data_IF_694117037979
#
_entry.id   IF_694117037979
#
_cell.length_a   1.000
_cell.length_b   1.000
_cell.length_c   1.000
_cell.angle_alpha   90.00
_cell.angle_beta   90.00
_cell.angle_gamma   90.00
#
_symmetry.space_group_name_H-M   'P 1'
#
loop_
_entity.id
_entity.type
_entity.pdbx_description
1 polymer ?
#
# COMPACT_ATOMS: atom_id res chain seq x y z
N UNK A 1 6.85 10.83 12.62
CA UNK A 1 7.09 9.80 13.75
C UNK A 1 6.31 9.19 13.97
N UNK A 2 6.63 7.48 13.74
CA UNK A 2 5.09 6.63 13.69
C UNK A 2 4.99 6.22 15.33
N UNK A 3 3.75 6.75 16.18
CA UNK A 3 3.66 6.70 17.48
C UNK A 3 2.54 5.24 17.74
N UNK A 4 3.77 4.19 18.29
CA UNK A 4 2.89 2.87 18.15
C UNK A 4 1.96 3.16 19.45
N UNK A 5 0.44 3.94 19.35
CA UNK A 5 0.05 3.26 20.73
C UNK A 5 -1.16 2.32 20.93
N UNK A 6 -0.75 1.57 22.01
CA UNK A 6 -1.91 0.76 22.38
C UNK A 6 -2.84 1.33 22.87
N UNK A 7 -4.03 1.28 22.77
CA UNK A 7 -4.96 2.07 23.71
C UNK A 7 -5.67 1.10 23.72
N UNK A 8 -5.75 1.03 25.73
CA UNK A 8 -6.47 0.60 26.63
C UNK A 8 -7.09 -0.93 26.29
N UNK A 9 -6.46 -2.09 26.96
CA UNK A 9 -7.28 -3.15 26.56
C UNK A 9 -8.54 -3.05 27.83
N UNK A 10 -9.80 -2.84 27.77
CA UNK A 10 -10.92 -3.10 27.84
C UNK A 10 -10.75 -4.61 27.73
N UNK A 11 -12.65 -5.65 28.37
CA UNK A 11 -12.35 -7.16 28.38
C UNK A 11 -12.92 -7.38 27.43
N UNK A 12 -12.75 -6.51 26.18
CA UNK A 12 -13.11 -6.90 24.54
C UNK A 12 -12.12 -6.88 23.91
N UNK A 13 -11.30 -5.99 24.08
CA UNK A 13 -9.98 -5.39 23.02
C UNK A 13 -9.14 -6.06 23.51
N UNK A 14 -8.42 -7.23 23.26
CA UNK A 14 -7.14 -7.51 22.73
C UNK A 14 -5.80 -6.72 22.87
N UNK A 15 -6.07 -6.55 21.43
CA UNK A 15 -5.16 -5.65 20.60
C UNK A 15 -5.48 -4.67 19.81
N UNK A 16 -5.25 -3.44 19.97
CA UNK A 16 -5.56 -2.39 19.31
C UNK A 16 -4.38 -1.51 18.51
N UNK A 17 -4.12 -1.47 17.65
CA UNK A 17 -2.61 -0.98 16.99
C UNK A 17 -3.22 0.34 15.78
N UNK A 18 -2.62 1.46 16.14
CA UNK A 18 -3.07 2.38 15.02
C UNK A 18 -1.81 3.59 15.56
N UNK A 19 -2.29 4.72 15.13
CA UNK A 19 -2.04 6.32 14.66
C UNK A 19 -2.43 7.65 15.73
N UNK A 20 -2.54 7.75 16.28
CA UNK A 20 -2.87 9.31 16.61
C UNK A 20 -1.89 10.13 15.48
N UNK A 21 -3.32 10.73 14.79
CA UNK A 21 -3.02 12.14 13.84
C UNK A 21 -4.44 13.01 14.24
N UNK A 22 -3.35 14.03 15.02
CA UNK A 22 -4.02 15.22 15.58
C UNK A 22 -5.01 14.69 17.27
N UNK A 23 -6.19 15.13 17.01
CA UNK A 23 -7.20 14.67 17.61
C UNK A 23 -8.46 13.31 17.58
N UNK A 24 -7.64 12.77 16.45
CA UNK A 24 -7.97 11.66 15.97
C UNK A 24 -7.30 9.96 16.06
N UNK A 25 -7.37 8.78 16.49
CA UNK A 25 -6.72 8.16 16.28
C UNK A 25 -7.12 6.92 14.73
N UNK A 26 -6.19 6.39 14.06
CA UNK A 26 -6.44 5.29 13.03
C UNK A 26 -5.84 4.36 12.99
N UNK A 27 -6.24 2.93 13.30
CA UNK A 27 -6.05 1.49 12.67
C UNK A 27 -5.26 1.57 11.78
N UNK A 28 -4.09 1.20 12.31
CA UNK A 28 -3.00 0.95 11.33
C UNK A 28 -2.18 0.01 11.66
N UNK A 29 -1.88 -1.28 10.65
CA UNK A 29 -0.82 -2.33 10.95
C UNK A 29 -0.74 -3.19 9.91
N UNK A 30 0.87 -3.56 9.09
CA UNK A 30 1.04 -3.92 8.14
C UNK A 30 1.81 -5.16 8.46
N UNK A 31 2.29 -5.88 9.54
CA UNK A 31 2.58 -6.96 9.97
C UNK A 31 2.06 -7.90 10.94
N UNK A 32 0.62 -7.47 10.80
CA UNK A 32 -0.28 -8.60 11.11
C UNK A 32 -1.84 -7.71 11.18
N UNK A 33 -2.52 -8.03 12.13
CA UNK A 33 -4.33 -7.49 12.32
C UNK A 33 -3.93 -6.11 13.31
N UNK A 34 -4.43 -4.98 12.52
CA UNK A 34 -4.83 -3.84 13.44
C UNK A 34 -5.43 -3.90 14.72
N UNK A 35 -6.90 -4.77 14.46
CA UNK A 35 -7.36 -5.07 15.27
C UNK A 35 -7.95 -6.66 15.87
N UNK A 36 -7.71 -6.99 17.20
CA UNK A 36 -8.11 -8.37 17.75
C UNK A 36 -8.95 -8.28 18.89
N UNK A 37 -10.17 -8.56 18.80
CA UNK A 37 -11.36 -8.59 20.13
C UNK A 37 -11.54 -10.27 20.67
N UNK A 38 -12.18 -9.99 21.32
CA UNK A 38 -13.14 -11.38 21.77
C UNK A 38 -14.72 -11.32 22.08
N UNK A 39 -14.84 -11.91 22.22
CA UNK A 39 -16.34 -12.53 22.32
C UNK A 39 -17.18 -12.60 23.99
N UNK A 40 -17.70 -12.61 24.29
CA UNK A 40 -17.99 -12.81 26.04
C UNK A 40 -17.52 -13.56 26.69
N UNK A 41 -17.10 -14.91 25.75
CA UNK A 41 -16.72 -16.09 26.48
C UNK A 41 -15.19 -16.23 25.95
N UNK A 42 -14.43 -15.23 25.84
CA UNK A 42 -13.32 -14.82 25.55
C UNK A 42 -12.19 -15.63 24.43
N UNK A 43 -13.41 -16.11 23.54
CA UNK A 43 -12.72 -16.70 22.12
C UNK A 43 -12.57 -15.19 21.40
N UNK A 44 -11.19 -15.37 20.40
CA UNK A 44 -10.51 -14.44 19.64
C UNK A 44 -11.78 -14.57 18.31
N UNK A 45 -12.18 -13.30 17.97
CA UNK A 45 -13.38 -12.55 16.86
C UNK A 45 -12.29 -12.47 15.58
N UNK A 46 -13.12 -12.70 14.33
CA UNK A 46 -12.25 -12.10 13.40
C UNK A 46 -11.49 -11.44 13.44
N UNK A 47 -10.30 -11.37 13.02
CA UNK A 47 -9.36 -10.52 12.97
C UNK A 47 -8.99 -9.39 12.16
N UNK A 48 -9.25 -8.13 12.65
CA UNK A 48 -9.16 -7.02 11.25
C UNK A 48 -7.89 -6.25 11.11
N UNK A 49 -8.08 -5.79 9.83
CA UNK A 49 -6.88 -5.58 9.48
C UNK A 49 -6.97 -4.20 8.57
N UNK A 50 -6.02 -3.44 8.94
CA UNK A 50 -6.42 -1.57 8.64
C UNK A 50 -4.87 -0.97 8.31
N UNK A 51 -4.89 0.06 7.56
CA UNK A 51 -3.54 0.93 7.05
C UNK A 51 -4.48 2.37 6.89
N UNK A 52 -4.05 3.03 7.42
CA UNK A 52 -4.01 3.99 7.76
C UNK A 52 -5.60 5.01 7.71
N UNK A 53 -6.49 3.92 8.56
CA UNK A 53 -7.73 3.72 9.22
C UNK A 53 -9.07 3.07 7.89
N UNK A 54 -7.79 2.46 7.02
CA UNK A 54 -8.88 2.20 5.92
C UNK A 54 -8.92 -0.07 6.24
N UNK A 55 -9.48 -0.33 6.00
CA UNK A 55 -10.08 -1.61 6.20
C UNK A 55 -9.16 -2.87 5.07
N UNK A 56 -8.81 -3.43 5.64
CA UNK A 56 -8.56 -4.65 3.90
C UNK A 56 -8.67 -5.98 4.34
N UNK A 57 -8.90 -6.77 3.34
CA UNK A 57 -9.11 -8.16 3.54
C UNK A 57 -7.35 -8.73 3.16
N UNK A 58 -6.78 -9.90 4.23
CA UNK A 58 -6.14 -10.45 4.63
C UNK A 58 -6.25 -11.46 3.26
N UNK A 59 -5.05 -11.32 2.07
CA UNK A 59 -5.00 -12.56 1.50
C UNK A 59 -3.76 -13.20 1.62
N UNK A 60 -3.27 -14.20 0.80
CA UNK A 60 -2.11 -15.31 1.72
C UNK A 60 -1.11 -14.04 1.78
N UNK A 61 -0.50 -13.73 0.73
CA UNK A 61 0.75 -13.07 1.00
C UNK A 61 0.79 -11.47 0.47
N UNK A 62 -0.41 -10.48 1.15
CA UNK A 62 -0.67 -9.08 0.64
C UNK A 62 -1.99 -8.74 1.82
N UNK A 63 -2.19 -7.45 1.70
CA UNK A 63 -3.63 -6.67 1.68
C UNK A 63 -4.34 -6.49 0.87
N UNK A 64 -5.63 -6.79 0.78
CA UNK A 64 -6.04 -6.14 -0.66
C UNK A 64 -7.46 -5.37 -0.18
N UNK A 65 -7.73 -4.17 -0.62
CA UNK A 65 -8.74 -3.42 -0.76
C UNK A 65 -9.75 -3.80 -1.46
N UNK A 66 -10.74 -3.93 -0.64
CA UNK A 66 -12.08 -4.31 -1.49
C UNK A 66 -12.85 -3.19 -2.32
N UNK A 67 -12.67 -2.10 -1.38
CA UNK A 67 -13.42 -1.08 -2.02
C UNK A 67 -12.58 0.24 -3.27
N UNK A 68 -13.43 0.47 -4.26
CA UNK A 68 -12.83 0.68 -5.80
C UNK A 68 -12.32 2.58 -5.31
N UNK A 69 -13.22 3.21 -4.38
CA UNK A 69 -13.30 4.57 -4.35
C UNK A 69 -11.86 5.02 -3.87
N UNK A 70 -10.99 4.63 -2.88
CA UNK A 70 -10.15 5.11 -2.10
C UNK A 70 -8.30 5.98 -2.94
N UNK A 71 -7.74 6.83 -2.41
CA UNK A 71 -6.78 7.30 -3.24
C UNK A 71 -5.25 5.97 -2.48
N UNK A 72 -5.82 4.68 -1.58
CA UNK A 72 -4.87 4.32 -0.76
C UNK A 72 -4.81 2.98 -2.34
N UNK A 73 -3.35 2.29 -2.11
CA UNK A 73 -3.18 0.95 -3.06
C UNK A 73 -4.20 -0.43 -2.60
N UNK A 74 -4.44 -0.67 -3.80
CA UNK A 74 -5.55 -1.97 -3.90
C UNK A 74 -4.64 -3.33 -2.99
N UNK A 75 -3.36 -3.19 -3.48
CA UNK A 75 -2.41 -4.21 -2.82
C UNK A 75 -1.58 -3.95 -2.02
N UNK A 76 -0.95 -4.46 -1.12
CA UNK A 76 -0.26 -4.31 0.13
C UNK A 76 0.53 -5.78 0.20
N UNK A 77 1.52 -5.97 -0.45
CA UNK A 77 2.26 -7.03 -0.43
C UNK A 77 3.27 -6.67 1.31
N UNK A 78 3.62 -8.02 1.69
CA UNK A 78 3.68 -8.25 2.85
C UNK A 78 5.68 -8.09 3.08
N UNK A 79 6.34 -7.81 2.05
CA UNK A 79 7.16 -6.87 1.86
C UNK A 79 6.97 -5.61 1.85
N UNK A 80 6.22 -5.11 2.15
CA UNK A 80 5.69 -3.76 2.12
C UNK A 80 5.43 -3.16 0.59
N UNK A 81 5.64 -3.97 -0.46
CA UNK A 81 5.55 -3.42 -1.71
C UNK A 81 3.82 -3.04 -2.00
N UNK A 82 3.29 -1.44 -2.62
CA UNK A 82 2.10 -1.01 -2.58
C UNK A 82 1.64 -0.95 -4.20
N UNK A 83 0.50 -1.53 -4.50
CA UNK A 83 0.46 -1.26 -6.22
C UNK A 83 -1.16 -0.69 -5.99
N UNK A 84 -1.28 -0.13 -7.07
CA UNK A 84 -2.57 0.89 -7.32
C UNK A 84 -3.08 0.41 -8.92
N UNK A 85 -3.76 -0.58 -8.82
CA UNK A 85 -4.26 -0.80 -9.63
C UNK A 85 -6.31 -0.25 -10.01
N UNK A 86 -6.12 -0.21 -11.33
CA UNK A 86 -8.21 -0.09 -11.41
C UNK A 86 -8.53 -1.32 -12.06
N UNK A 87 -9.90 -1.76 -11.57
CA UNK A 87 -10.24 -2.89 -12.10
C UNK A 87 -11.54 -2.23 -12.71
N UNK A 88 -11.64 -3.15 -14.00
CA UNK A 88 -12.65 -3.08 -14.86
C UNK A 88 -13.80 -4.54 -14.97
N UNK A 89 -14.78 -4.62 -15.39
CA UNK A 89 -15.58 -5.59 -15.24
C UNK A 89 -14.64 -7.11 -16.14
N UNK A 90 -13.32 -6.98 -17.09
CA UNK A 90 -12.84 -8.23 -17.31
C UNK A 90 -11.48 -8.45 -16.47
N UNK A 91 -10.70 -7.36 -15.97
CA UNK A 91 -9.54 -7.10 -15.75
C UNK A 91 -8.71 -6.28 -14.63
N UNK A 92 -8.12 -6.31 -13.70
CA UNK A 92 -7.32 -5.63 -13.23
C UNK A 92 -5.92 -5.14 -13.58
N UNK A 93 -5.84 -4.28 -14.07
CA UNK A 93 -4.69 -3.64 -14.38
C UNK A 93 -3.44 -2.34 -13.34
N UNK A 94 -2.65 -2.26 -13.61
CA UNK A 94 -1.67 -1.44 -12.76
C UNK A 94 -2.12 0.56 -13.17
N UNK A 95 -2.72 1.17 -12.41
CA UNK A 95 -3.22 2.24 -13.20
C UNK A 95 -2.84 3.50 -11.72
N UNK A 96 -1.93 4.39 -12.32
CA UNK A 96 -2.36 5.79 -11.15
C UNK A 96 -1.84 7.14 -11.91
N UNK A 97 -2.71 7.80 -11.88
CA UNK A 97 -2.21 8.87 -13.02
C UNK A 97 -1.11 10.19 -12.57
N UNK A 98 -1.03 10.76 -11.45
CA UNK A 98 0.39 11.12 -11.10
C UNK A 98 0.94 10.86 -10.34
N UNK A 99 0.99 9.89 -9.96
CA UNK A 99 2.02 9.21 -8.78
C UNK A 99 2.34 7.57 -9.40
N UNK A 100 3.01 7.01 -8.39
CA UNK A 100 3.68 5.89 -9.22
C UNK A 100 2.35 4.87 -9.12
N UNK A 101 1.93 3.89 -9.84
CA UNK A 101 1.21 2.29 -9.66
C UNK A 101 1.77 1.70 -8.31
N UNK A 102 3.19 1.59 -8.64
CA UNK A 102 4.16 0.28 -7.44
C UNK A 102 4.97 1.13 -7.00
N UNK A 103 5.23 1.33 -5.92
CA UNK A 103 5.50 1.78 -4.85
C UNK A 103 6.82 0.26 -4.00
N UNK A 104 8.21 0.17 -3.87
CA UNK A 104 8.42 -0.78 -3.14
C UNK A 104 9.33 -0.56 -1.70
N UNK A 105 9.78 -0.79 -0.68
CA UNK A 105 10.19 -0.42 0.79
C UNK A 105 11.58 0.25 0.53
N UNK A 106 12.13 -0.20 -0.71
CA UNK A 106 13.64 0.66 -0.69
C UNK A 106 14.08 1.67 -1.42
N UNK A 107 12.58 2.62 -1.71
CA UNK A 107 12.52 3.61 -2.55
C UNK A 107 12.02 3.60 -4.06
N UNK A 108 12.42 2.37 -4.75
CA UNK A 108 11.87 2.19 -5.95
C UNK A 108 10.61 2.91 -6.46
N UNK A 109 10.53 2.96 -7.80
CA UNK A 109 9.14 3.34 -8.28
C UNK A 109 8.86 2.64 -9.72
N UNK A 110 7.29 2.83 -9.34
CA UNK A 110 7.06 2.47 -11.31
C UNK A 110 6.21 3.46 -11.70
N UNK A 111 5.71 3.62 -12.76
CA UNK A 111 4.72 4.76 -12.88
C UNK A 111 4.12 3.87 -14.51
N UNK A 112 2.80 3.60 -14.24
CA UNK A 112 1.96 2.81 -15.04
C UNK A 112 0.49 3.55 -15.27
N UNK A 113 -0.08 3.78 -16.56
CA UNK A 113 -1.26 4.37 -16.79
C UNK A 113 -1.86 3.01 -17.79
N UNK A 114 -2.80 2.48 -17.16
CA UNK A 114 -3.83 1.55 -17.93
C UNK A 114 -3.09 0.23 -18.13
N UNK A 115 -2.27 -0.08 -17.55
CA UNK A 115 -1.36 -1.47 -17.60
C UNK A 115 -0.15 -1.11 -18.63
N UNK A 116 -0.31 0.02 -18.69
CA UNK A 116 1.23 0.31 -19.95
C UNK A 116 2.54 1.63 -19.02
N UNK A 117 3.45 1.12 -18.76
CA UNK A 117 4.81 1.74 -18.38
C UNK A 117 4.17 3.58 -18.99
N UNK A 118 4.32 3.86 -18.29
CA UNK A 118 3.80 5.32 -19.08
C UNK A 118 4.34 6.83 -17.74
N UNK A 119 5.12 7.92 -18.01
CA UNK A 119 4.74 9.21 -17.23
C UNK A 119 5.74 9.99 -18.13
N UNK A 120 4.51 10.95 -18.48
CA UNK A 120 4.50 12.40 -19.29
C UNK A 120 5.99 12.89 -19.21
N UNK A 121 6.02 13.36 -18.24
CA UNK A 121 7.81 14.08 -17.86
C UNK A 121 8.95 13.96 -17.33
N UNK A 122 8.80 12.35 -17.07
CA UNK A 122 10.46 11.77 -16.39
C UNK A 122 10.21 10.19 -16.89
N UNK A 123 11.11 9.27 -16.01
CA UNK A 123 11.52 7.75 -16.28
C UNK A 123 10.11 7.54 -15.96
N UNK A 124 9.44 6.06 -16.75
CA UNK A 124 8.67 5.63 -16.18
C UNK A 124 8.86 4.17 -15.36
N UNK A 125 10.07 4.14 -14.94
CA UNK A 125 10.84 2.93 -13.76
C UNK A 125 12.05 4.14 -13.49
N UNK A 126 12.11 3.90 -11.97
CA UNK A 126 13.28 4.23 -11.30
C UNK A 126 13.63 3.07 -10.33
N UNK A 127 15.07 2.53 -10.30
CA UNK A 127 15.75 1.37 -9.44
C UNK A 127 16.71 2.01 -8.89
N UNK A 128 16.94 2.25 -7.84
CA UNK A 128 17.91 3.11 -7.23
C UNK A 128 18.49 4.00 -8.34
N UNK A 129 19.85 4.62 -8.74
CA UNK A 129 19.94 5.62 -9.53
C UNK A 129 19.39 5.01 -11.38
N UNK A 130 19.32 3.97 -11.38
CA UNK A 130 18.95 3.86 -12.87
C UNK A 130 17.51 4.35 -12.75
N UNK A 131 17.12 5.07 -14.17
CA UNK A 131 15.90 5.38 -14.70
C UNK A 131 15.63 4.69 -16.58
N UNK A 132 14.20 4.71 -16.21
CA UNK A 132 13.76 4.29 -17.66
C UNK A 132 12.99 4.67 -18.05
N UNK A 133 12.50 5.25 -19.27
CA UNK A 133 11.59 5.99 -20.07
C UNK A 133 10.59 4.58 -21.18
N UNK A 134 9.68 4.95 -21.09
CA UNK A 134 8.82 4.31 -21.75
C UNK A 134 7.43 5.17 -22.61
N UNK A 135 7.99 4.81 -23.78
CA UNK A 135 6.42 5.55 -24.45
C UNK A 135 5.57 4.34 -24.87
N UNK A 136 3.78 4.91 -24.50
CA UNK A 136 3.03 3.74 -25.08
C UNK A 136 3.43 2.43 -24.28
N UNK A 137 4.28 1.93 -23.78
CA UNK A 137 4.52 0.64 -23.15
C UNK A 137 5.80 0.30 -23.42
N UNK A 138 6.33 0.49 -24.63
CA UNK A 138 7.71 0.50 -25.50
C UNK A 138 9.02 1.38 -24.36
N UNK A 139 9.83 0.32 -24.32
CA UNK A 139 10.97 1.22 -23.55
C UNK A 139 11.93 2.42 -24.62
N UNK A 140 12.16 3.37 -24.34
CA UNK A 140 12.99 4.61 -25.24
C UNK A 140 14.25 4.82 -24.78
N UNK A 141 14.35 4.45 -23.92
CA UNK A 141 16.03 4.81 -23.13
C UNK A 141 16.00 4.88 -21.57
N UNK A 142 17.37 4.42 -21.25
CA UNK A 142 17.81 4.36 -19.77
C UNK A 142 18.80 4.98 -19.67
N UNK A 143 18.64 5.84 -18.33
CA UNK A 143 20.01 6.43 -17.46
C UNK A 143 20.26 6.03 -16.28
N UNK A 144 21.64 5.99 -16.24
CA UNK A 144 22.38 6.13 -14.78
C UNK A 144 22.84 7.28 -14.09
N UNK A 145 21.95 7.44 -13.32
CA UNK A 145 22.15 8.92 -12.05
C UNK A 145 23.84 8.52 -11.68
N UNK A 146 24.71 9.38 -11.48
CA UNK A 146 25.71 9.63 -10.99
C UNK A 146 25.67 9.95 -9.82
N UNK A 147 26.45 9.00 -9.05
CA UNK A 147 26.39 9.39 -7.20
C UNK A 147 27.08 10.24 -6.93
N UNK A 148 27.18 11.51 -6.98
CA UNK A 148 28.34 12.34 -6.19
C UNK A 148 28.31 12.26 -5.17
N UNK A 149 29.28 11.36 -4.46
CA UNK A 149 30.18 11.00 -3.38
C UNK A 149 30.49 12.28 -2.44
#
# INVERSE_FOLDING_TARGET
MYCLVRVQKTSRIEEDWGKNTGRNFKHHRLKGPALITKDKTGAIEPTKWYVDGIEYVRGDFCLILANSGSNSPKIIWDNGTREWRKSDWESSVLHRFHDPAIEYPNGDKEWWFNGKRHRPHGPAVIYGNKQYWFCHGEFVKQFVKEIVT
#
